data_IF_974987754052
#
_entry.id   IF_974987754052
#
_cell.length_a   1.000
_cell.length_b   1.000
_cell.length_c   1.000
_cell.angle_alpha   90.00
_cell.angle_beta   90.00
_cell.angle_gamma   90.00
#
_symmetry.space_group_name_H-M   'P 1'
#
loop_
_entity.id
_entity.type
_entity.pdbx_description
1 polymer ?
#
# COMPACT_ATOMS: atom_id res chain seq x y z
N UNK A 1 -20.49 28.82 -11.25
CA UNK A 1 -18.70 28.35 -11.80
C UNK A 1 -18.38 27.91 -10.44
N UNK A 2 -18.51 26.11 -10.70
CA UNK A 2 -17.83 25.13 -9.52
C UNK A 2 -16.49 24.83 -10.12
N UNK A 3 -15.59 24.75 -9.44
CA UNK A 3 -14.39 23.71 -9.53
C UNK A 3 -14.41 22.35 -9.08
N UNK A 4 -14.46 20.96 -9.44
CA UNK A 4 -14.28 19.96 -8.69
C UNK A 4 -13.69 19.91 -7.55
N UNK A 5 -13.15 19.61 -6.30
CA UNK A 5 -11.85 19.69 -5.75
C UNK A 5 -11.61 17.73 -5.58
N UNK A 6 -11.34 17.22 -6.58
CA UNK A 6 -10.51 16.42 -6.56
C UNK A 6 -9.01 16.90 -6.88
N UNK A 7 -7.93 16.67 -6.07
CA UNK A 7 -6.72 16.82 -6.10
C UNK A 7 -6.28 15.42 -6.68
N UNK A 8 -6.14 15.09 -7.95
CA UNK A 8 -5.07 14.48 -8.60
C UNK A 8 -4.26 13.93 -7.69
N UNK A 9 -4.68 12.76 -7.42
CA UNK A 9 -3.12 12.32 -6.73
C UNK A 9 -1.70 11.66 -7.41
N UNK A 10 -1.17 13.28 -7.55
CA UNK A 10 -0.19 13.14 -8.32
C UNK A 10 1.02 12.60 -7.42
N UNK A 11 1.79 11.69 -7.91
CA UNK A 11 3.14 11.49 -7.56
C UNK A 11 3.93 12.40 -6.55
N UNK A 12 3.55 12.08 -5.12
CA UNK A 12 4.35 12.04 -3.94
C UNK A 12 5.84 11.89 -3.87
N UNK A 13 6.61 11.25 -4.82
CA UNK A 13 8.00 10.83 -4.53
C UNK A 13 8.48 10.91 -5.70
N UNK A 14 8.24 11.37 -6.81
CA UNK A 14 8.84 11.31 -8.40
C UNK A 14 8.75 9.62 -8.75
N UNK A 15 8.02 8.80 -7.79
CA UNK A 15 7.70 7.43 -8.37
C UNK A 15 6.38 6.74 -7.94
N UNK A 16 5.25 7.25 -7.70
CA UNK A 16 3.87 7.29 -7.96
C UNK A 16 3.76 5.75 -8.86
N UNK A 17 5.17 5.29 -9.67
CA UNK A 17 5.55 4.26 -10.19
C UNK A 17 6.14 3.06 -9.40
N UNK A 18 6.14 3.49 -8.11
CA UNK A 18 7.20 2.25 -7.50
C UNK A 18 6.14 1.74 -6.26
N UNK A 19 4.95 2.05 -5.58
CA UNK A 19 4.34 1.75 -4.42
C UNK A 19 3.08 0.86 -4.87
N UNK A 20 1.89 1.78 -5.86
CA UNK A 20 0.95 0.63 -6.86
C UNK A 20 1.49 -0.07 -7.16
N UNK A 21 2.75 0.08 -8.51
CA UNK A 21 3.02 -0.89 -8.93
C UNK A 21 4.39 -2.27 -8.29
N UNK A 22 4.80 -1.60 -7.03
CA UNK A 22 5.07 -2.88 -6.27
C UNK A 22 4.13 -3.81 -5.51
N UNK A 23 3.33 -3.25 -5.44
CA UNK A 23 1.49 -3.86 -5.15
C UNK A 23 0.96 -4.72 -6.47
N UNK A 24 1.19 -4.21 -7.23
CA UNK A 24 0.71 -4.86 -8.57
C UNK A 24 2.09 -5.70 -8.95
N UNK A 25 3.27 -5.96 -9.09
CA UNK A 25 3.56 -6.58 -9.12
C UNK A 25 4.25 -7.63 -8.54
N UNK A 26 3.71 -7.52 -6.99
CA UNK A 26 3.36 -8.64 -6.03
C UNK A 26 2.51 -9.25 -6.26
N UNK A 27 1.55 -8.41 -6.93
CA UNK A 27 0.01 -8.82 -7.23
C UNK A 27 -0.01 -9.71 -8.18
N UNK A 28 0.97 -9.76 -9.41
CA UNK A 28 0.60 -10.26 -11.03
C UNK A 28 1.50 -11.62 -10.33
N UNK A 29 2.98 -11.82 -9.89
CA UNK A 29 3.38 -12.83 -10.09
C UNK A 29 2.62 -14.09 -9.08
N UNK A 30 2.51 -14.22 -7.78
CA UNK A 30 2.83 -15.08 -6.94
C UNK A 30 0.83 -15.62 -6.21
N UNK A 31 0.34 -14.67 -6.19
CA UNK A 31 -0.71 -14.55 -5.12
C UNK A 31 -1.99 -16.02 -5.23
N UNK A 32 -2.12 -17.06 -5.86
CA UNK A 32 -2.86 -18.16 -5.74
C UNK A 32 -2.80 -19.13 -4.17
N UNK A 33 -1.82 -17.50 -3.18
CA UNK A 33 -1.62 -18.35 -1.77
C UNK A 33 -1.06 -17.79 -0.89
N UNK A 34 -0.02 -16.87 -1.76
CA UNK A 34 1.02 -16.16 -0.57
C UNK A 34 0.32 -15.67 0.19
N UNK A 35 1.22 -15.67 1.70
CA UNK A 35 1.17 -15.41 2.68
C UNK A 35 1.11 -13.67 2.81
N UNK A 36 0.68 -13.14 3.64
CA UNK A 36 1.15 -11.62 4.41
C UNK A 36 1.96 -11.58 4.48
N UNK A 37 2.70 -12.55 5.42
CA UNK A 37 4.70 -12.75 5.64
C UNK A 37 5.04 -12.35 5.02
N UNK A 38 5.27 -13.21 3.21
CA UNK A 38 5.85 -13.29 2.02
C UNK A 38 5.77 -12.10 1.64
N UNK A 39 4.43 -11.11 1.33
CA UNK A 39 4.25 -9.71 0.73
C UNK A 39 5.48 -8.62 1.86
N UNK A 40 5.37 -8.60 2.66
CA UNK A 40 6.20 -7.78 3.68
C UNK A 40 7.85 -8.58 3.73
N UNK A 41 8.31 -9.97 3.42
CA UNK A 41 9.43 -10.36 2.96
C UNK A 41 10.04 -9.48 1.96
N UNK A 42 9.17 -10.37 0.95
CA UNK A 42 9.41 -9.23 -0.61
C UNK A 42 9.95 -7.78 -0.76
N UNK A 43 9.17 -6.85 0.07
CA UNK A 43 8.95 -5.81 0.34
C UNK A 43 10.93 -5.53 0.61
N UNK A 44 10.54 -5.76 1.95
CA UNK A 44 11.90 -5.71 2.43
C UNK A 44 13.27 -5.82 2.00
N UNK A 45 13.38 -7.25 1.35
CA UNK A 45 14.51 -7.22 0.00
C UNK A 45 14.70 -6.26 -0.63
N UNK A 46 13.61 -5.29 -1.28
CA UNK A 46 13.51 -4.71 -1.65
C UNK A 46 14.52 -3.45 -1.36
N UNK A 47 14.18 -3.51 -0.48
CA UNK A 47 14.86 -2.14 0.51
C UNK A 47 14.10 -1.38 1.30
N UNK A 48 12.74 -1.60 1.21
CA UNK A 48 11.23 -0.95 1.47
C UNK A 48 11.54 -1.37 3.11
N UNK A 49 10.88 -0.38 4.14
CA UNK A 49 10.30 -0.63 5.09
C UNK A 49 8.89 -1.21 5.13
N UNK A 50 8.93 -2.19 5.37
CA UNK A 50 7.02 -3.27 5.67
C UNK A 50 6.61 -3.04 6.42
N UNK A 51 5.72 -3.07 7.30
CA UNK A 51 5.04 -3.63 8.70
C UNK A 51 3.61 -4.02 8.67
N UNK A 52 3.99 -5.70 8.62
CA UNK A 52 2.20 -6.43 9.02
C UNK A 52 2.28 -6.26 10.60
N UNK A 53 0.83 -5.58 10.57
CA UNK A 53 0.21 -5.17 12.08
C UNK A 53 -1.45 -5.77 11.72
N UNK A 54 -1.86 -5.47 12.67
CA UNK A 54 -3.60 -5.44 12.83
C UNK A 54 -3.85 -4.10 13.23
N UNK A 55 -4.84 -3.56 12.48
CA UNK A 55 -5.43 -2.44 12.30
C UNK A 55 -6.57 -2.36 12.46
N UNK A 56 -7.26 -0.99 12.46
CA UNK A 56 -8.41 -0.77 13.11
C UNK A 56 -8.52 0.85 11.67
N UNK A 57 -10.30 0.67 11.53
CA UNK A 57 -10.80 2.02 10.44
C UNK A 57 -9.60 2.65 10.53
N UNK A 58 -9.65 3.59 12.14
CA UNK A 58 -8.53 5.11 12.15
C UNK A 58 -7.33 4.47 11.89
N UNK A 59 -6.76 3.58 12.29
CA UNK A 59 -5.26 3.30 11.66
C UNK A 59 -5.08 3.67 10.43
N UNK A 60 -5.86 2.99 9.51
CA UNK A 60 -6.49 2.63 7.91
C UNK A 60 -6.28 4.32 7.35
N UNK A 61 -7.44 4.93 8.43
CA UNK A 61 -7.27 6.55 7.78
C UNK A 61 -6.07 7.45 8.13
N UNK A 62 -5.19 7.23 9.39
CA UNK A 62 -4.08 7.60 9.61
C UNK A 62 -3.31 7.79 8.51
N UNK A 63 -3.13 6.27 7.83
CA UNK A 63 -1.81 5.66 6.98
C UNK A 63 -2.38 6.48 5.80
N UNK A 64 -3.48 6.18 5.46
CA UNK A 64 -4.38 7.13 4.04
C UNK A 64 -4.34 8.71 4.21
N UNK A 65 -4.33 9.74 5.19
CA UNK A 65 -4.27 10.93 5.41
C UNK A 65 -3.06 11.19 5.15
N UNK A 66 -2.24 10.65 5.76
CA UNK A 66 -0.97 10.64 5.21
C UNK A 66 0.14 10.53 4.15
N UNK A 67 -0.97 10.41 3.14
CA UNK A 67 -0.64 9.88 1.62
C UNK A 67 0.09 8.66 1.63
N UNK A 68 -0.34 7.49 2.39
CA UNK A 68 0.30 6.11 2.27
C UNK A 68 -0.57 4.88 2.35
N UNK A 69 -0.83 4.39 0.71
CA UNK A 69 -2.03 3.98 0.50
C UNK A 69 -1.16 2.02 1.54
N UNK A 70 -2.05 1.29 1.75
CA UNK A 70 -1.86 0.29 2.62
C UNK A 70 -2.83 -0.57 1.68
N UNK A 71 -1.84 -2.01 1.95
CA UNK A 71 -2.37 -3.16 1.66
C UNK A 71 -3.52 -4.16 2.73
N UNK A 72 -4.44 -4.62 2.41
CA UNK A 72 -5.42 -5.27 3.37
C UNK A 72 -6.07 -6.34 2.18
N UNK A 73 -6.06 -7.61 3.12
CA UNK A 73 -7.27 -8.82 2.55
C UNK A 73 -8.41 -8.50 3.19
N UNK A 74 -9.37 -8.89 2.54
CA UNK A 74 -11.00 -8.97 2.06
C UNK A 74 -11.18 -10.65 2.39
N UNK A 75 -11.81 -10.77 2.91
CA UNK A 75 -12.57 -12.14 2.82
C UNK A 75 -13.88 -12.08 2.08
N UNK A 76 -14.01 -12.10 0.72
CA UNK A 76 -15.22 -11.93 -0.39
C UNK A 76 -16.14 -13.02 -0.15
N UNK A 77 -15.62 -13.96 0.58
CA UNK A 77 -16.44 -15.37 0.46
C UNK A 77 -17.56 -15.25 1.51
N UNK A 78 -18.35 -15.98 1.49
CA UNK A 78 -19.34 -17.21 2.63
C UNK A 78 -19.53 -17.78 3.00
N UNK A 79 -20.08 -17.32 5.06
CA UNK A 79 -19.62 -19.03 5.43
C UNK A 79 -18.63 -19.61 5.42
N UNK A 80 -18.84 -20.60 4.79
CA UNK A 80 -18.00 -22.35 5.02
C UNK A 80 -16.49 -21.83 3.72
N UNK A 81 -16.86 -20.93 2.62
CA UNK A 81 -16.09 -20.91 1.86
C UNK A 81 -15.34 -19.28 1.73
N UNK A 82 -14.32 -19.51 2.37
CA UNK A 82 -13.81 -18.06 2.57
C UNK A 82 -12.79 -17.43 1.44
N UNK A 83 -12.85 -16.62 0.70
CA UNK A 83 -12.10 -16.10 -0.60
C UNK A 83 -11.12 -14.77 -0.34
N UNK A 84 -10.00 -15.25 0.01
CA UNK A 84 -9.18 -14.25 -0.25
C UNK A 84 -9.08 -13.44 -0.89
N UNK A 85 -9.13 -12.10 -0.48
CA UNK A 85 -8.93 -10.64 -1.98
C UNK A 85 -8.48 -9.70 -1.01
N UNK A 86 -7.04 -9.42 -1.88
CA UNK A 86 -6.20 -8.53 -1.83
C UNK A 86 -6.46 -7.05 -2.60
N UNK A 87 -6.47 -5.89 -1.49
CA UNK A 87 -6.88 -4.49 -2.22
C UNK A 87 -5.69 -3.61 -1.50
N UNK A 88 -5.63 -2.89 -2.58
CA UNK A 88 -4.93 -1.53 -2.27
C UNK A 88 -5.65 0.11 -2.24
N UNK A 89 -5.95 -0.14 -0.43
CA UNK A 89 -6.38 1.46 0.01
C UNK A 89 -5.84 2.44 -0.51
N UNK A 90 -6.36 3.46 -0.80
CA UNK A 90 -5.69 4.98 -1.11
C UNK A 90 -6.45 5.87 -1.01
N UNK A 91 -7.51 5.56 -0.45
CA UNK A 91 -8.77 6.46 -0.29
C UNK A 91 -9.33 6.19 0.21
N UNK A 92 -10.28 7.49 1.25
CA UNK A 92 -11.80 6.95 2.23
C UNK A 92 -12.97 7.82 1.37
N UNK A 93 -13.66 8.38 1.38
CA UNK A 93 -15.13 9.29 1.63
C UNK A 93 -15.90 9.04 2.77
N UNK A 94 -15.76 10.09 3.81
CA UNK A 94 -16.36 10.06 5.27
C UNK A 94 -17.87 10.29 4.84
N UNK A 95 -18.20 11.47 3.98
CA UNK A 95 -19.44 11.76 3.84
C UNK A 95 -20.61 10.89 3.17
N UNK A 96 -19.85 9.97 2.48
CA UNK A 96 -20.79 8.91 1.74
C UNK A 96 -20.35 7.42 2.60
N UNK A 97 -19.08 7.32 3.82
CA UNK A 97 -19.16 6.07 4.17
C UNK A 97 -18.55 4.68 3.04
N UNK A 98 -17.68 5.49 2.03
CA UNK A 98 -16.79 4.39 1.32
C UNK A 98 -15.00 4.26 1.41
N UNK A 99 -14.79 3.50 1.07
CA UNK A 99 -13.37 3.51 0.77
C UNK A 99 -12.91 3.50 -0.84
N UNK A 100 -11.86 3.65 -1.04
CA UNK A 100 -11.60 3.82 -2.08
C UNK A 100 -10.15 2.91 -2.44
N UNK A 101 -10.31 1.83 -3.21
CA UNK A 101 -8.69 0.98 -3.32
C UNK A 101 -9.08 0.09 -4.71
N UNK A 102 -7.60 -0.30 -5.21
CA UNK A 102 -7.35 -0.87 -6.16
C UNK A 102 -7.28 -2.38 -5.90
N UNK A 103 -8.60 -3.48 -6.96
CA UNK A 103 -8.82 -4.20 -6.63
C UNK A 103 -7.75 -5.10 -7.77
N UNK A 104 -6.67 -5.30 -7.41
CA UNK A 104 -5.92 -6.01 -8.83
C UNK A 104 -6.13 -5.24 -10.18
N UNK A 105 -6.67 -5.42 -11.52
CA UNK A 105 -5.76 -4.40 -12.21
C UNK A 105 -7.40 -3.81 -12.61
N UNK A 106 -7.94 -3.88 -11.78
CA UNK A 106 -8.89 -2.59 -11.87
C UNK A 106 -8.75 -1.30 -10.47
N UNK A 107 -8.56 0.00 -10.84
CA UNK A 107 -8.00 1.16 -10.01
C UNK A 107 -9.20 1.76 -9.94
N UNK A 108 -9.38 2.11 -8.55
CA UNK A 108 -10.46 3.39 -7.80
C UNK A 108 -11.89 2.28 -7.76
N UNK A 109 -11.95 0.64 -7.20
CA UNK A 109 -12.81 0.42 -7.09
C UNK A 109 -13.34 1.02 -5.63
N UNK A 110 -14.84 1.22 -5.09
CA UNK A 110 -15.65 1.74 -4.21
C UNK A 110 -16.01 0.69 -3.48
N UNK A 111 -15.95 0.70 -2.14
CA UNK A 111 -16.65 -0.21 -0.96
C UNK A 111 -17.59 0.65 0.15
N UNK A 112 -18.46 0.43 0.11
CA UNK A 112 -19.31 1.15 2.02
C UNK A 112 -18.44 0.29 2.84
N UNK A 113 -18.21 1.37 3.75
CA UNK A 113 -18.03 0.73 4.62
C UNK A 113 -18.15 -0.42 5.57
N UNK A 114 -19.47 -1.14 5.81
CA UNK A 114 -19.74 -1.44 6.43
C UNK A 114 -19.46 -2.96 5.72
N UNK A 115 -19.22 -2.83 4.35
CA UNK A 115 -18.96 -4.25 3.74
C UNK A 115 -17.73 -4.63 3.72
N UNK A 116 -16.71 -3.17 3.19
CA UNK A 116 -15.27 -3.17 3.55
C UNK A 116 -14.97 -3.76 5.23
N UNK A 117 -15.39 -3.00 6.43
CA UNK A 117 -15.19 -3.61 7.91
C UNK A 117 -15.62 -4.87 7.75
N UNK A 118 -16.79 -5.06 7.49
CA UNK A 118 -16.83 -7.08 7.38
C UNK A 118 -16.07 -7.95 7.14
N UNK A 119 -15.63 -7.61 5.45
CA UNK A 119 -14.84 -8.64 4.86
C UNK A 119 -13.09 -8.58 5.65
N UNK A 120 -12.98 -6.97 5.98
CA UNK A 120 -11.97 -6.88 6.29
C UNK A 120 -11.39 -7.67 7.73
N UNK A 121 -12.38 -7.90 8.75
CA UNK A 121 -12.63 -8.64 9.44
C UNK A 121 -12.53 -9.90 9.49
N UNK A 122 -13.65 -10.52 8.54
CA UNK A 122 -13.09 -11.88 8.41
C UNK A 122 -12.10 -12.59 7.93
N UNK A 123 -11.37 -11.50 7.47
CA UNK A 123 -9.43 -11.96 7.19
C UNK A 123 -8.79 -11.62 8.27
N UNK A 124 -9.29 -11.39 9.60
CA UNK A 124 -8.27 -10.84 10.76
C UNK A 124 -7.97 -9.15 10.88
N UNK A 125 -8.57 -8.46 10.03
CA UNK A 125 -7.96 -7.09 10.10
C UNK A 125 -6.47 -6.81 9.74
N UNK A 126 -5.63 -7.51 9.11
CA UNK A 126 -4.56 -7.14 8.78
C UNK A 126 -4.35 -5.91 7.89
N UNK A 127 -3.33 -5.14 8.21
CA UNK A 127 -2.33 -4.01 7.04
C UNK A 127 -1.32 -4.42 6.88
N UNK A 128 -0.77 -4.03 5.72
CA UNK A 128 0.24 -4.24 5.16
C UNK A 128 1.05 -2.95 4.93
N UNK A 129 1.72 -2.07 5.75
CA UNK A 129 2.23 -0.34 4.97
C UNK A 129 3.64 -0.82 4.52
N UNK A 130 3.79 -0.03 3.16
CA UNK A 130 5.14 0.01 2.59
C UNK A 130 5.68 0.80 2.82
N UNK A 131 6.47 1.55 3.19
CA UNK A 131 7.38 3.31 3.20
C UNK A 131 9.08 2.90 2.30
N UNK A 132 9.49 3.70 1.69
CA UNK A 132 10.87 3.72 1.00
C UNK A 132 11.78 3.51 2.89
N UNK A 133 12.58 2.32 2.47
CA UNK A 133 14.01 2.67 3.58
C UNK A 133 14.72 3.46 3.25
N UNK A 134 15.40 3.95 4.27
CA UNK A 134 16.52 5.08 4.06
C UNK A 134 16.76 4.61 3.15
N UNK A 135 16.83 5.22 1.62
CA UNK A 135 18.25 5.48 1.05
C UNK A 135 19.42 5.96 2.19
N UNK A 136 20.14 5.08 2.22
CA UNK A 136 21.18 6.10 2.51
C UNK A 136 22.13 6.88 1.10
N UNK A 137 21.60 8.30 1.57
CA UNK A 137 22.31 8.67 1.08
C UNK A 137 24.12 8.40 1.05
N UNK A 138 24.81 8.16 0.48
CA UNK A 138 25.86 7.95 0.60
C UNK A 138 25.92 9.20 -0.30
N UNK A 139 26.80 10.51 0.31
CA UNK A 139 27.60 11.21 0.11
C UNK A 139 28.88 11.09 -0.10
N UNK A 140 28.74 10.15 -1.28
CA UNK A 140 29.91 10.50 -2.29
C UNK A 140 30.64 11.48 -2.22
N UNK A 141 31.42 11.84 -1.00
CA UNK A 141 32.41 13.03 -0.81
C UNK A 141 33.27 13.10 -2.08
N UNK A 142 33.21 14.00 -2.87
CA UNK A 142 34.23 13.91 -3.75
C UNK A 142 35.77 13.61 -3.66
N UNK A 143 35.81 12.51 -3.95
CA UNK A 143 37.72 11.98 -3.89
C UNK A 143 38.11 13.34 -4.06
N UNK A 144 39.30 13.52 -2.67
CA UNK A 144 40.63 14.15 -2.66
C UNK A 144 41.53 13.42 -3.57
N UNK A 145 41.83 13.84 -4.30
CA UNK A 145 42.69 13.06 -5.60
C UNK A 145 43.81 13.32 -4.70
N UNK A 146 45.02 12.35 -4.63
CA UNK A 146 46.15 11.84 -4.47
C UNK A 146 46.75 13.41 -5.43
N UNK A 147 47.77 13.77 -4.48
CA UNK A 147 48.73 14.25 -5.17
C UNK A 147 49.84 13.01 -4.86
N UNK A 148 50.58 12.61 -5.28
CA UNK A 148 52.01 11.94 -5.65
C UNK A 148 52.93 13.08 -6.64
N UNK A 149 54.34 13.18 -5.77
CA UNK A 149 55.25 14.00 -6.87
C UNK A 149 55.00 15.58 -6.65
N UNK A 150 56.56 16.16 -5.93
CA UNK A 150 58.11 15.21 -6.43
C UNK A 150 58.29 15.91 -4.98
#
# INVERSE_FOLDING_TARGET
MARPPWPQSLSYWGSSVSQANLAAEVYDRSLRGTLPFDLRQAAADRGFIAQLVRGTMPDLQVEITAGRPVIVQLNLGTGWLPIGHYVLVTGFDEDHARIIAHSGTRPNRVFPYAAFLRDWAGAGNWMLTVRPGRSSTETVLPGRKGSTGL
#
